data_IF_473440402098
#
_entry.id   IF_473440402098
#
_cell.length_a   1.000
_cell.length_b   1.000
_cell.length_c   1.000
_cell.angle_alpha   90.00
_cell.angle_beta   90.00
_cell.angle_gamma   90.00
#
_symmetry.space_group_name_H-M   'P 1'
#
loop_
_entity.id
_entity.type
_entity.pdbx_description
1 polymer ?
#
# COMPACT_ATOMS: atom_id res chain seq x y z
N UNK A 1 61.26 65.26 -28.43
CA UNK A 1 59.95 65.68 -27.42
C UNK A 1 58.87 64.14 -27.35
N UNK A 2 59.11 63.17 -28.06
CA UNK A 2 58.33 62.33 -28.50
C UNK A 2 59.04 60.86 -27.56
N UNK A 3 60.24 60.66 -27.40
CA UNK A 3 60.83 59.79 -26.70
C UNK A 3 60.52 59.37 -25.24
N UNK A 4 60.45 60.87 -24.28
CA UNK A 4 60.23 60.33 -23.02
C UNK A 4 58.66 60.36 -22.55
N UNK A 5 57.58 60.35 -23.48
CA UNK A 5 56.02 60.06 -23.79
C UNK A 5 56.13 58.22 -23.38
N UNK A 6 56.94 57.51 -23.85
CA UNK A 6 56.97 56.32 -24.10
C UNK A 6 57.85 55.54 -22.64
N UNK A 7 58.61 56.33 -22.53
CA UNK A 7 58.99 55.24 -21.40
C UNK A 7 57.87 55.84 -19.99
N UNK A 8 57.19 56.80 -20.12
CA UNK A 8 56.53 57.21 -18.90
C UNK A 8 55.14 55.74 -19.03
N UNK A 9 55.49 55.49 -19.89
CA UNK A 9 53.60 54.44 -20.54
C UNK A 9 54.46 53.01 -20.06
N UNK A 10 55.64 52.90 -20.03
CA UNK A 10 56.21 51.59 -19.88
C UNK A 10 56.19 51.09 -18.74
N UNK A 11 56.72 52.67 -17.72
CA UNK A 11 57.02 52.20 -16.05
C UNK A 11 55.48 52.01 -16.08
N UNK A 12 54.42 52.52 -16.25
CA UNK A 12 53.26 52.33 -15.59
C UNK A 12 52.52 51.03 -15.58
N UNK A 13 52.71 49.96 -15.80
CA UNK A 13 52.55 48.73 -16.70
C UNK A 13 52.95 47.41 -15.77
N UNK A 14 54.07 48.28 -14.89
CA UNK A 14 54.85 46.86 -14.02
C UNK A 14 54.27 47.32 -12.67
N UNK A 15 54.36 48.87 -12.13
CA UNK A 15 54.05 48.80 -10.59
C UNK A 15 52.35 47.75 -10.47
N UNK A 16 52.36 46.72 -10.69
CA UNK A 16 51.43 45.92 -9.67
C UNK A 16 51.86 45.92 -8.32
N UNK A 17 51.46 47.19 -7.38
CA UNK A 17 51.57 47.24 -6.19
C UNK A 17 51.53 45.66 -5.52
N UNK A 18 52.83 45.37 -5.10
CA UNK A 18 53.06 44.57 -3.99
C UNK A 18 51.38 44.17 -3.38
N UNK A 19 51.25 45.10 -3.26
CA UNK A 19 50.04 45.07 -1.87
C UNK A 19 48.62 44.41 -2.92
N UNK A 20 48.72 44.39 -4.61
CA UNK A 20 47.53 43.95 -4.92
C UNK A 20 48.04 42.04 -5.37
N UNK A 21 49.33 41.94 -5.43
CA UNK A 21 49.82 40.97 -5.82
C UNK A 21 49.25 40.28 -4.12
N UNK A 22 49.98 40.05 -3.35
CA UNK A 22 49.27 39.84 -1.96
C UNK A 22 47.83 39.37 -1.87
N UNK A 23 47.21 40.67 -2.43
CA UNK A 23 45.42 40.65 -2.06
C UNK A 23 44.88 39.43 -3.19
N UNK A 24 45.25 39.63 -4.46
CA UNK A 24 45.20 38.17 -5.01
C UNK A 24 45.56 36.87 -4.72
N UNK A 25 46.35 36.92 -4.21
CA UNK A 25 47.26 35.20 -3.79
C UNK A 25 46.14 34.98 -2.56
N UNK A 26 46.05 36.04 -1.67
CA UNK A 26 44.79 35.27 -0.56
C UNK A 26 43.61 35.58 -1.08
N UNK A 27 43.20 36.06 -2.37
CA UNK A 27 41.66 36.18 -2.73
C UNK A 27 41.84 34.41 -3.15
N UNK A 28 42.82 34.29 -3.91
CA UNK A 28 42.79 32.86 -4.62
C UNK A 28 43.15 31.82 -3.55
N UNK A 29 43.70 32.06 -2.10
CA UNK A 29 43.88 30.79 -1.44
C UNK A 29 42.54 30.77 -0.99
N UNK A 30 41.45 31.77 -0.42
CA UNK A 30 40.07 31.57 0.43
C UNK A 30 39.51 31.08 -0.70
N UNK A 31 39.65 31.15 -2.10
CA UNK A 31 38.47 30.61 -2.93
C UNK A 31 38.70 28.74 -2.83
N UNK A 32 40.12 28.86 -3.11
CA UNK A 32 40.24 27.22 -3.06
C UNK A 32 39.72 26.43 -2.02
N UNK A 33 39.63 27.06 -0.66
CA UNK A 33 39.71 26.73 0.74
C UNK A 33 37.97 26.64 0.38
N UNK A 34 37.13 27.80 -0.12
CA UNK A 34 35.69 27.57 0.37
C UNK A 34 35.66 26.32 -1.03
N UNK A 35 36.07 25.87 -1.86
CA UNK A 35 35.54 25.03 -2.97
C UNK A 35 35.82 23.65 -2.30
N UNK A 36 37.01 23.53 -1.83
CA UNK A 36 37.53 22.08 -1.24
C UNK A 36 36.58 21.89 -0.26
N UNK A 37 36.20 22.98 0.54
CA UNK A 37 35.49 22.90 1.85
C UNK A 37 34.07 22.49 1.28
N UNK A 38 33.29 22.88 0.13
CA UNK A 38 32.22 22.88 -0.34
C UNK A 38 32.08 21.44 -0.79
N UNK A 39 32.83 20.56 -2.01
CA UNK A 39 32.70 19.54 -2.29
C UNK A 39 32.98 18.42 -1.08
N UNK A 40 34.03 18.65 0.01
CA UNK A 40 33.89 17.46 0.95
C UNK A 40 32.65 17.61 2.10
N UNK A 41 31.83 18.87 2.09
CA UNK A 41 30.28 18.84 2.96
C UNK A 41 29.36 18.30 1.83
N UNK A 42 29.61 18.98 0.54
CA UNK A 42 28.89 18.08 -0.53
C UNK A 42 28.73 16.45 -0.67
N UNK A 43 30.05 15.30 -0.55
CA UNK A 43 30.19 14.43 -0.61
C UNK A 43 29.51 13.43 0.96
N UNK A 44 29.82 14.32 2.03
CA UNK A 44 29.41 14.08 3.07
C UNK A 44 27.71 13.77 2.99
N UNK A 45 27.04 15.14 2.60
CA UNK A 45 25.40 15.54 2.40
C UNK A 45 24.98 14.19 1.66
N UNK A 46 25.66 14.06 0.70
CA UNK A 46 24.70 12.93 -0.23
C UNK A 46 24.96 11.53 0.05
N UNK A 47 26.25 11.19 1.09
CA UNK A 47 26.21 9.64 1.26
C UNK A 47 25.08 9.60 2.88
N UNK A 48 25.08 11.01 3.37
CA UNK A 48 24.08 11.07 4.82
C UNK A 48 22.43 10.87 4.17
N UNK A 49 22.43 11.69 3.03
CA UNK A 49 20.97 11.45 2.71
C UNK A 49 20.86 10.02 1.74
N UNK A 50 21.88 9.78 1.29
CA UNK A 50 21.34 8.11 0.84
C UNK A 50 20.51 7.00 1.76
N UNK A 51 22.04 7.30 2.66
CA UNK A 51 22.18 6.40 3.96
C UNK A 51 20.20 6.34 4.42
N UNK A 52 19.68 7.80 4.88
CA UNK A 52 18.72 8.27 5.86
C UNK A 52 17.70 7.73 4.89
N UNK A 53 17.71 7.89 3.53
CA UNK A 53 16.58 7.84 2.37
C UNK A 53 16.23 5.86 2.58
N UNK A 54 17.66 5.45 2.47
CA UNK A 54 17.30 3.79 2.50
C UNK A 54 16.83 3.17 4.09
N UNK A 55 17.30 3.85 4.65
CA UNK A 55 17.04 3.60 6.61
C UNK A 55 15.69 4.09 6.44
N UNK A 56 14.90 5.08 6.02
CA UNK A 56 13.55 5.64 6.29
C UNK A 56 12.95 4.50 5.21
N UNK A 57 13.33 4.45 4.60
CA UNK A 57 12.55 3.56 2.87
C UNK A 57 12.56 2.40 4.05
N UNK A 58 13.19 1.42 4.29
CA UNK A 58 13.32 0.15 5.25
C UNK A 58 12.46 0.09 6.31
N UNK A 59 12.26 0.94 6.92
CA UNK A 59 11.64 0.85 8.08
C UNK A 59 10.24 1.63 8.07
N UNK A 60 9.68 2.01 6.51
CA UNK A 60 8.39 2.43 6.21
C UNK A 60 7.73 1.20 5.55
N UNK A 61 8.73 0.31 4.66
CA UNK A 61 8.37 -1.06 4.29
C UNK A 61 7.84 -1.61 5.69
N UNK A 62 8.79 -2.01 6.70
CA UNK A 62 8.77 -3.25 7.60
C UNK A 62 7.00 -2.80 8.07
N UNK A 63 7.07 -1.99 8.65
CA UNK A 63 5.77 -0.87 9.32
C UNK A 63 4.61 -1.29 8.37
N UNK A 64 4.83 -1.07 7.27
CA UNK A 64 3.80 -1.90 5.91
C UNK A 64 3.33 -3.02 6.18
N UNK A 65 4.48 -3.84 6.00
CA UNK A 65 4.12 -5.12 6.22
C UNK A 65 3.66 -5.28 7.79
N UNK A 66 3.98 -4.60 8.28
CA UNK A 66 3.52 -5.42 9.61
C UNK A 66 1.84 -5.12 10.21
N UNK A 67 1.67 -4.33 9.21
CA UNK A 67 0.36 -3.33 9.28
C UNK A 67 -0.47 -4.23 8.58
N UNK A 68 -0.05 -4.54 7.20
CA UNK A 68 -0.40 -5.66 6.10
C UNK A 68 -1.07 -6.73 6.94
N UNK A 69 -0.03 -7.32 7.57
CA UNK A 69 0.08 -8.70 8.19
C UNK A 69 -1.03 -8.75 9.22
N UNK A 70 -1.32 -7.59 10.32
CA UNK A 70 -2.05 -7.52 11.15
C UNK A 70 -3.82 -7.34 10.44
N UNK A 71 -4.03 -6.57 9.63
CA UNK A 71 -4.81 -6.42 9.25
C UNK A 71 -5.91 -7.70 8.27
N UNK A 72 -4.36 -8.74 7.87
CA UNK A 72 -4.71 -9.79 7.08
C UNK A 72 -5.38 -10.49 8.01
N UNK A 73 -4.56 -10.60 9.25
CA UNK A 73 -5.42 -11.79 10.85
C UNK A 73 -6.57 -11.19 11.19
N UNK A 74 -6.60 -10.05 11.30
CA UNK A 74 -7.95 -9.17 11.53
C UNK A 74 -9.30 -9.81 10.60
N UNK A 75 -9.11 -9.64 9.39
CA UNK A 75 -10.14 -10.58 8.31
C UNK A 75 -10.24 -12.35 8.58
N UNK A 76 -9.16 -12.58 8.75
CA UNK A 76 -9.03 -14.09 8.94
C UNK A 76 -10.15 -14.44 10.05
N UNK A 77 -9.88 -13.69 11.16
CA UNK A 77 -10.60 -13.69 11.99
C UNK A 77 -12.40 -13.50 11.94
N UNK A 78 -12.37 -12.26 11.66
CA UNK A 78 -13.89 -11.85 10.57
C UNK A 78 -14.35 -13.26 10.17
N UNK A 79 -13.82 -13.87 8.95
CA UNK A 79 -14.29 -14.83 8.22
C UNK A 79 -14.61 -16.07 9.29
N UNK A 80 -13.69 -16.76 10.23
CA UNK A 80 -13.63 -17.37 11.24
C UNK A 80 -15.06 -17.55 11.95
N UNK A 81 -15.37 -15.93 12.56
CA UNK A 81 -16.17 -15.69 13.24
C UNK A 81 -17.53 -15.89 12.24
N UNK A 82 -17.40 -15.52 11.17
CA UNK A 82 -18.86 -15.42 10.39
C UNK A 82 -19.29 -17.41 10.63
N UNK A 83 -18.11 -18.25 10.07
CA UNK A 83 -18.46 -19.86 9.99
C UNK A 83 -18.79 -20.01 11.27
N UNK A 84 -18.46 -19.63 12.57
CA UNK A 84 -18.32 -20.71 13.83
C UNK A 84 -19.77 -20.15 14.43
N UNK A 85 -19.90 -18.72 14.47
CA UNK A 85 -20.64 -17.91 15.19
C UNK A 85 -21.87 -17.80 14.10
N UNK A 86 -22.04 -17.99 13.30
CA UNK A 86 -23.38 -17.10 12.47
C UNK A 86 -23.50 -18.46 11.78
N UNK A 87 -22.71 -19.49 10.63
CA UNK A 87 -23.00 -19.96 10.06
C UNK A 87 -23.72 -21.65 10.39
N UNK A 88 -22.50 -21.81 11.56
CA UNK A 88 -22.58 -23.31 12.02
C UNK A 88 -24.22 -23.28 13.18
N UNK A 89 -24.35 -21.70 13.60
CA UNK A 89 -25.03 -21.90 14.90
C UNK A 89 -26.93 -21.26 14.69
N UNK A 90 -26.63 -20.95 13.00
CA UNK A 90 -28.06 -20.90 13.21
C UNK A 90 -28.51 -21.57 11.78
N UNK A 91 -29.54 -21.75 11.52
CA UNK A 91 -30.23 -22.11 10.61
C UNK A 91 -30.40 -20.82 9.44
N UNK A 92 -29.91 -21.18 8.42
CA UNK A 92 -29.82 -20.37 6.85
C UNK A 92 -30.78 -20.13 6.62
N UNK A 93 -32.43 -20.31 6.77
CA UNK A 93 -33.36 -20.26 6.40
C UNK A 93 -34.37 -19.40 7.62
N UNK A 94 -33.30 -18.92 8.89
CA UNK A 94 -34.44 -18.20 10.29
C UNK A 94 -33.92 -16.92 9.86
N UNK A 95 -34.42 -16.36 10.63
CA UNK A 95 -34.43 -14.80 10.25
C UNK A 95 -33.33 -14.09 11.72
N UNK A 96 -33.00 -14.98 12.65
CA UNK A 96 -31.86 -15.15 13.60
C UNK A 96 -30.55 -14.94 12.54
N UNK A 97 -30.97 -16.01 11.42
CA UNK A 97 -29.30 -15.99 10.84
C UNK A 97 -29.13 -14.77 10.13
N UNK A 98 -30.25 -13.90 9.68
CA UNK A 98 -29.55 -13.11 8.50
C UNK A 98 -29.63 -11.63 9.81
N UNK A 99 -29.72 -11.43 10.76
CA UNK A 99 -29.84 -10.65 12.03
C UNK A 99 -28.43 -10.76 11.99
N UNK A 100 -27.79 -12.03 12.37
CA UNK A 100 -26.76 -12.01 13.07
C UNK A 100 -25.67 -11.76 11.65
N UNK A 101 -26.33 -12.30 10.34
CA UNK A 101 -24.90 -11.73 9.50
C UNK A 101 -25.00 -10.73 9.00
N UNK A 102 -26.35 -9.63 9.29
CA UNK A 102 -26.11 -8.21 8.65
C UNK A 102 -24.91 -7.68 9.74
N UNK A 103 -25.62 -8.40 11.31
CA UNK A 103 -24.63 -7.69 12.48
C UNK A 103 -23.57 -8.18 12.26
N UNK A 104 -22.95 -8.64 11.96
CA UNK A 104 -21.89 -9.09 11.50
C UNK A 104 -21.00 -8.12 10.16
N UNK A 105 -21.40 -8.12 9.81
CA UNK A 105 -20.83 -7.19 8.45
C UNK A 105 -21.30 -5.50 8.91
N UNK A 106 -22.23 -5.13 9.69
CA UNK A 106 -21.93 -3.80 9.59
C UNK A 106 -21.08 -3.77 11.07
N UNK A 107 -20.84 -4.61 12.01
CA UNK A 107 -20.01 -4.45 13.17
C UNK A 107 -18.14 -4.34 12.60
N UNK A 108 -17.94 -4.61 10.92
CA UNK A 108 -16.93 -4.70 10.52
C UNK A 108 -16.56 -4.24 9.22
N UNK A 109 -18.01 -3.54 8.54
CA UNK A 109 -17.87 -2.53 7.75
C UNK A 109 -16.74 -1.75 7.12
N UNK A 110 -15.85 -1.26 8.42
CA UNK A 110 -14.71 -0.63 7.93
C UNK A 110 -13.44 -1.32 7.81
N UNK A 111 -13.37 -2.63 7.14
CA UNK A 111 -12.23 -3.78 7.25
C UNK A 111 -13.14 -4.93 6.12
N UNK A 112 -14.04 -4.79 5.99
CA UNK A 112 -14.99 -6.22 4.93
C UNK A 112 -15.45 -4.66 3.55
N UNK A 113 -15.65 -4.70 2.89
CA UNK A 113 -16.47 -4.55 1.95
C UNK A 113 -18.16 -5.29 1.52
N UNK A 114 -18.09 -6.19 1.50
CA UNK A 114 -18.72 -7.33 1.35
C UNK A 114 -18.76 -8.22 1.67
N UNK A 115 -19.85 -9.37 2.55
CA UNK A 115 -19.28 -10.71 2.98
C UNK A 115 -20.90 -11.36 2.31
N UNK A 116 -20.48 -12.81 1.48
CA UNK A 116 -21.08 -13.70 0.60
C UNK A 116 -21.31 -15.39 1.21
N UNK A 117 -22.37 -15.37 0.74
CA UNK A 117 -22.80 -16.96 1.20
C UNK A 117 -23.28 -17.61 -0.07
N UNK A 118 -22.96 -18.76 -0.51
CA UNK A 118 -22.72 -19.32 -1.72
C UNK A 118 -22.86 -20.98 -1.50
N UNK A 119 -24.20 -21.28 -1.68
CA UNK A 119 -24.40 -22.73 -2.41
C UNK A 119 -23.20 -23.60 -3.12
N UNK A 120 -22.92 -25.20 -2.75
CA UNK A 120 -21.64 -25.59 -4.29
C UNK A 120 -21.83 -25.52 -5.45
N UNK A 121 -23.47 -24.97 -6.33
CA UNK A 121 -23.99 -24.70 -7.51
C UNK A 121 -23.59 -23.17 -7.61
N UNK A 122 -22.70 -22.40 -6.93
CA UNK A 122 -22.79 -20.77 -6.70
C UNK A 122 -24.20 -20.36 -6.93
N UNK A 123 -25.35 -20.72 -6.26
CA UNK A 123 -25.93 -19.65 -6.04
C UNK A 123 -26.12 -18.74 -4.32
N UNK A 124 -26.21 -17.31 -4.71
CA UNK A 124 -26.15 -16.76 -3.71
C UNK A 124 -27.32 -16.90 -2.87
N UNK A 125 -26.93 -17.88 -0.89
CA UNK A 125 -27.92 -17.81 -0.31
C UNK A 125 -27.89 -16.52 0.22
N UNK A 126 -26.95 -16.11 0.78
CA UNK A 126 -26.50 -14.42 1.89
C UNK A 126 -25.38 -14.23 1.26
N UNK A 127 -25.95 -11.92 1.53
CA UNK A 127 -24.70 -11.20 0.97
C UNK A 127 -25.29 -10.18 1.93
N UNK A 128 -24.16 -9.60 2.81
CA UNK A 128 -24.22 -8.39 3.17
C UNK A 128 -22.78 -7.16 2.53
N UNK A 129 -23.61 -5.49 2.12
CA UNK A 129 -24.74 -5.43 2.10
C UNK A 129 -25.56 -5.99 1.09
N UNK A 130 -26.69 -6.34 1.17
CA UNK A 130 -27.39 -6.75 0.50
C UNK A 130 -27.09 -5.71 -1.15
N UNK A 131 -27.04 -6.69 -1.92
CA UNK A 131 -26.88 -5.90 -3.38
C UNK A 131 -26.97 -7.38 -3.96
N UNK A 132 -27.88 -6.91 -5.71
CA UNK A 132 -27.69 -7.31 -7.08
C UNK A 132 -26.37 -8.35 -7.27
N UNK A 133 -26.54 -9.53 -8.16
CA UNK A 133 -25.44 -9.94 -8.82
C UNK A 133 -25.71 -9.42 -9.85
N UNK A 134 -24.51 -9.60 -10.69
CA UNK A 134 -24.43 -8.98 -12.07
C UNK A 134 -24.55 -10.47 -12.94
N UNK A 135 -25.83 -10.09 -13.43
CA UNK A 135 -26.29 -11.38 -14.70
C UNK A 135 -25.19 -12.22 -15.39
N UNK A 136 -24.32 -11.68 -15.72
CA UNK A 136 -23.05 -12.53 -16.37
C UNK A 136 -22.09 -13.05 -15.25
N UNK A 137 -22.10 -13.33 -14.36
CA UNK A 137 -20.72 -13.67 -13.45
C UNK A 137 -21.34 -15.06 -13.31
N UNK A 138 -20.37 -15.91 -13.22
CA UNK A 138 -20.32 -17.29 -13.09
C UNK A 138 -19.31 -17.62 -11.79
N UNK A 139 -20.12 -17.24 -10.65
CA UNK A 139 -20.02 -17.45 -9.53
C UNK A 139 -18.40 -18.78 -9.33
N UNK A 140 -18.74 -19.74 -10.03
CA UNK A 140 -18.26 -21.22 -9.82
C UNK A 140 -16.45 -21.25 -10.66
N UNK A 141 -16.48 -19.94 -11.98
CA UNK A 141 -15.24 -19.62 -12.62
C UNK A 141 -14.40 -18.86 -12.32
N UNK A 142 -14.80 -17.97 -10.64
CA UNK A 142 -14.10 -17.47 -9.71
C UNK A 142 -13.13 -18.41 -9.32
N UNK A 143 -11.65 -17.72 -9.24
CA UNK A 143 -10.82 -18.35 -8.27
C UNK A 143 -10.91 -18.55 -6.77
N UNK A 144 -11.50 -17.93 -6.35
CA UNK A 144 -11.67 -17.61 -4.57
C UNK A 144 -12.96 -18.65 -4.74
N UNK A 145 -13.56 -19.17 -5.65
CA UNK A 145 -14.63 -20.31 -5.26
C UNK A 145 -13.65 -21.47 -5.45
N UNK A 146 -13.13 -22.05 -6.53
CA UNK A 146 -12.54 -23.01 -6.86
C UNK A 146 -10.93 -23.60 -5.84
N UNK A 147 -10.84 -21.91 -5.32
CA UNK A 147 -9.85 -22.21 -4.38
C UNK A 147 -10.28 -23.07 -3.34
N UNK A 148 -11.80 -22.27 -3.00
CA UNK A 148 -12.38 -23.12 -1.22
C UNK A 148 -12.91 -24.03 -1.44
N UNK A 149 -13.13 -24.57 -2.74
CA UNK A 149 -13.54 -26.19 -3.21
C UNK A 149 -12.17 -27.29 -2.82
N UNK A 150 -11.48 -26.63 -3.71
CA UNK A 150 -10.24 -28.02 -3.96
C UNK A 150 -9.41 -27.93 -1.83
N UNK A 151 -9.19 -27.24 -1.09
CA UNK A 151 -8.99 -27.14 -0.11
C UNK A 151 -9.90 -26.80 1.12
N UNK A 152 -10.58 -27.73 1.30
CA UNK A 152 -11.80 -27.37 2.57
C UNK A 152 -11.72 -27.08 3.64
N UNK A 153 -10.61 -27.30 4.14
CA UNK A 153 -10.21 -26.45 5.86
C UNK A 153 -9.58 -25.26 5.59
N UNK A 154 -9.00 -24.66 4.67
CA UNK A 154 -8.15 -23.45 4.63
C UNK A 154 -8.84 -22.53 4.15
N UNK A 155 -8.44 -20.95 4.48
CA UNK A 155 -8.85 -20.05 4.16
C UNK A 155 -7.76 -19.43 2.82
N UNK A 156 -8.48 -18.98 1.73
CA UNK A 156 -7.93 -18.45 0.56
C UNK A 156 -7.95 -17.22 0.05
N UNK A 157 -6.98 -16.76 -0.03
CA UNK A 157 -6.78 -15.03 -0.42
C UNK A 157 -6.62 -15.10 -2.34
N UNK A 158 -7.39 -14.27 -2.69
CA UNK A 158 -7.36 -14.26 -3.92
C UNK A 158 -6.09 -12.97 -4.49
N UNK A 159 -5.49 -13.29 -5.43
CA UNK A 159 -4.97 -12.16 -6.17
C UNK A 159 -5.92 -10.82 -6.10
N UNK A 160 -5.21 -9.84 -6.21
CA UNK A 160 -5.92 -8.37 -6.22
C UNK A 160 -7.14 -8.30 -7.60
N UNK A 161 -8.16 -7.88 -7.17
CA UNK A 161 -9.20 -7.90 -8.74
C UNK A 161 -9.97 -6.70 -8.34
N UNK A 162 -10.50 -6.88 -9.81
CA UNK A 162 -11.82 -5.40 -9.80
C UNK A 162 -12.82 -6.74 -9.17
N UNK A 163 -14.18 -5.68 -8.18
CA UNK A 163 -14.77 -6.33 -7.75
C UNK A 163 -16.06 -6.49 -9.17
N UNK A 164 -16.20 -7.79 -9.33
CA UNK A 164 -17.55 -8.36 -10.49
C UNK A 164 -18.51 -8.59 -9.78
N UNK A 165 -18.61 -9.07 -8.81
CA UNK A 165 -19.95 -9.96 -8.51
C UNK A 165 -21.06 -9.31 -8.43
N UNK A 166 -20.96 -8.21 -7.48
CA UNK A 166 -22.29 -7.17 -7.62
C UNK A 166 -22.68 -5.64 -8.53
N UNK A 167 -23.95 -5.67 -8.81
CA UNK A 167 -24.02 -4.51 -9.74
C UNK A 167 -24.19 -3.35 -9.40
N UNK A 168 -23.53 -2.98 -7.36
CA UNK A 168 -23.43 -1.36 -6.90
C UNK A 168 -22.78 -0.83 -7.59
N UNK A 169 -23.38 0.32 -8.06
CA UNK A 169 -22.66 1.47 -8.20
C UNK A 169 -21.24 2.30 -7.64
N UNK A 170 -21.46 2.12 -6.23
CA UNK A 170 -20.65 2.43 -5.23
C UNK A 170 -19.47 1.46 -5.10
N UNK A 171 -19.11 0.45 -5.47
CA UNK A 171 -18.35 -0.45 -5.23
C UNK A 171 -17.85 -0.55 -6.97
N UNK A 172 -18.14 0.21 -7.83
CA UNK A 172 -17.42 -0.18 -9.37
C UNK A 172 -16.28 0.21 -9.55
N UNK A 173 -15.34 -0.66 -10.05
CA UNK A 173 -14.01 -0.39 -10.24
C UNK A 173 -13.31 -0.21 -9.03
N UNK A 174 -13.62 -0.81 -7.66
CA UNK A 174 -12.59 -0.39 -6.38
C UNK A 174 -11.86 -2.00 -6.70
N UNK A 175 -10.49 -1.97 -6.55
CA UNK A 175 -9.96 -3.43 -6.36
C UNK A 175 -9.99 -4.18 -5.31
N UNK A 176 -10.08 -4.87 -4.99
CA UNK A 176 -10.47 -5.85 -4.03
C UNK A 176 -9.70 -7.34 -3.79
N UNK A 177 -9.44 -7.69 -2.52
CA UNK A 177 -9.00 -9.02 -2.18
C UNK A 177 -10.28 -10.06 -1.84
N UNK A 178 -10.31 -11.01 -2.75
CA UNK A 178 -11.59 -11.96 -1.77
C UNK A 178 -10.85 -13.07 -1.34
N UNK A 179 -11.50 -13.27 0.25
CA UNK A 179 -11.31 -14.29 1.08
C UNK A 179 -12.35 -14.94 0.93
N UNK A 180 -12.07 -16.50 0.52
CA UNK A 180 -12.95 -17.64 0.91
C UNK A 180 -12.63 -18.54 0.95
N UNK A 181 -13.88 -19.19 2.25
CA UNK A 181 -13.53 -20.73 2.76
C UNK A 181 -14.84 -21.44 2.52
N UNK A 182 -14.43 -22.92 2.39
CA UNK A 182 -15.48 -23.30 2.53
C UNK A 182 -15.88 -24.28 3.81
N UNK A 183 -17.06 -24.22 4.01
CA UNK A 183 -18.12 -23.70 5.22
C UNK A 183 -19.18 -25.05 5.47
N UNK A 184 -18.91 -26.18 6.29
CA UNK A 184 -20.69 -26.77 6.39
C UNK A 184 -21.68 -26.07 6.99
N UNK A 185 -22.72 -26.09 6.15
CA UNK A 185 -23.87 -25.34 6.74
C UNK A 185 -24.90 -26.50 7.36
N UNK A 186 -25.11 -25.84 8.89
CA UNK A 186 -25.81 -26.55 9.97
C UNK A 186 -27.60 -26.70 9.26
N UNK A 187 -27.61 -27.94 8.73
CA UNK A 187 -29.38 -27.98 8.11
C UNK A 187 -29.73 -28.52 9.77
N UNK A 188 -30.41 -27.92 10.15
CA UNK A 188 -31.36 -28.05 11.42
C UNK A 188 -32.02 -29.14 11.09
N UNK A 189 -31.92 -30.28 11.89
CA UNK A 189 -32.66 -31.51 12.24
C UNK A 189 -34.33 -30.96 11.79
N UNK A 190 -34.42 -31.62 10.56
CA UNK A 190 -35.63 -31.45 10.36
C UNK A 190 -36.62 -32.84 10.89
N UNK A 191 -37.65 -32.03 12.17
CA UNK A 191 -38.00 -33.14 13.33
C UNK A 191 -38.69 -33.82 12.12
N UNK A 192 -39.18 -35.29 11.97
CA UNK A 192 -39.85 -35.82 11.26
C UNK A 192 -40.76 -35.96 12.05
#
# INVERSE_FOLDING_TARGET
MKYRKKELNSRKNIVFNIQSIILSVLMAISLVTIIVMGLLLYHRFKLALEKTAVDNTEATVEATVDRLNADLLDIRQILNGANYNVVQQFDISSREFSEQFSLLYETNSDKIQSVALYDQKGNLIASEPVAAEKKNVRVQTQEWFKNAEDVIENIHFSTPHIQELFEDGSYRYQWVVSLSRYVDINKGEIPE
#
